data_IF_157379012311
#
_entry.id   IF_157379012311
#
_cell.length_a   1.000
_cell.length_b   1.000
_cell.length_c   1.000
_cell.angle_alpha   90.00
_cell.angle_beta   90.00
_cell.angle_gamma   90.00
#
_symmetry.space_group_name_H-M   'P 1'
#
loop_
_entity.id
_entity.type
_entity.pdbx_description
1 polymer ?
#
# COMPACT_ATOMS: atom_id res chain seq x y z
N UNK A 1 5.20 -15.85 5.59
CA UNK A 1 5.19 -15.42 3.96
C UNK A 1 6.19 -15.00 3.60
N UNK A 2 7.10 -15.29 3.34
CA UNK A 2 8.48 -14.42 2.41
C UNK A 2 8.33 -14.72 0.81
N UNK A 3 8.81 -14.02 0.26
CA UNK A 3 9.67 -13.93 -0.80
C UNK A 3 10.63 -12.62 -1.14
N UNK A 4 11.78 -13.07 -2.43
CA UNK A 4 12.85 -12.44 -2.11
C UNK A 4 13.73 -11.88 -1.08
N UNK A 5 13.17 -12.51 0.36
CA UNK A 5 13.79 -12.22 1.58
C UNK A 5 12.56 -11.16 2.23
N UNK A 6 12.02 -10.86 1.69
CA UNK A 6 10.83 -10.29 2.22
C UNK A 6 9.74 -10.63 3.17
N UNK A 7 9.83 -10.89 4.40
CA UNK A 7 8.39 -11.26 5.45
C UNK A 7 7.69 -10.05 5.05
N UNK A 8 5.88 -10.73 4.66
CA UNK A 8 4.62 -10.13 4.27
C UNK A 8 3.50 -10.01 5.50
N UNK A 9 3.31 -9.14 6.08
CA UNK A 9 2.26 -8.96 6.85
C UNK A 9 0.85 -9.50 6.56
N UNK A 10 0.71 -9.86 5.39
CA UNK A 10 -0.80 -10.71 4.89
C UNK A 10 -0.50 -11.31 3.58
N UNK A 11 -1.54 -12.37 3.12
CA UNK A 11 -1.42 -12.52 1.54
C UNK A 11 -1.73 -11.80 0.83
N UNK A 12 -2.54 -11.07 1.10
CA UNK A 12 -3.55 -9.79 0.39
C UNK A 12 -2.04 -8.92 0.11
N UNK A 13 -1.08 -8.47 0.61
CA UNK A 13 -0.22 -7.64 0.30
C UNK A 13 0.95 -8.54 -0.11
N UNK A 14 1.47 -9.92 -0.38
CA UNK A 14 1.66 -10.56 -1.38
C UNK A 14 1.81 -11.14 -2.41
N UNK A 15 0.30 -10.66 -2.53
CA UNK A 15 -0.61 -10.42 -4.06
C UNK A 15 -0.35 -9.59 -4.75
N UNK A 16 -0.34 -8.04 -3.68
CA UNK A 16 -0.31 -7.13 -4.39
C UNK A 16 1.41 -6.88 -4.46
N UNK A 17 2.31 -7.31 -3.72
CA UNK A 17 3.35 -7.27 -4.51
C UNK A 17 4.19 -8.29 -5.74
N UNK A 18 4.00 -9.56 -5.97
CA UNK A 18 3.52 -9.61 -7.06
C UNK A 18 2.64 -9.30 -8.28
N UNK A 19 1.73 -8.85 -7.72
CA UNK A 19 1.50 -7.85 -9.13
C UNK A 19 2.05 -6.59 -9.40
N UNK A 20 2.61 -6.24 -8.60
CA UNK A 20 3.35 -4.99 -8.65
C UNK A 20 4.78 -5.14 -9.62
N UNK A 21 5.70 -6.61 -9.45
CA UNK A 21 6.69 -6.69 -10.03
C UNK A 21 5.81 -6.89 -11.55
N UNK A 22 5.17 -7.54 -11.70
CA UNK A 22 4.74 -7.88 -12.89
C UNK A 22 4.14 -6.83 -13.96
N UNK A 23 4.16 -5.23 -13.28
CA UNK A 23 3.77 -3.98 -14.14
C UNK A 23 4.65 -2.89 -13.69
N UNK A 24 5.80 -3.14 -12.73
CA UNK A 24 6.84 -2.22 -12.75
C UNK A 24 7.27 -1.53 -13.99
N UNK A 25 7.26 -0.45 -14.35
CA UNK A 25 8.28 0.01 -15.52
C UNK A 25 9.57 0.21 -14.96
N UNK A 26 10.38 -0.26 -16.10
CA UNK A 26 12.18 -0.26 -16.14
C UNK A 26 12.77 1.22 -15.10
N UNK A 27 12.05 2.02 -15.28
CA UNK A 27 12.25 3.47 -14.39
C UNK A 27 11.57 4.00 -13.57
N UNK A 28 10.90 2.91 -12.68
CA UNK A 28 10.19 2.86 -11.44
C UNK A 28 11.21 2.34 -10.01
N UNK A 29 11.62 2.77 -9.13
CA UNK A 29 11.98 1.57 -8.24
C UNK A 29 10.51 1.74 -7.07
N UNK A 30 10.33 0.18 -6.77
CA UNK A 30 10.07 0.01 -5.97
C UNK A 30 10.62 -0.48 -4.59
N UNK A 31 9.87 -0.14 -3.21
CA UNK A 31 10.70 0.14 -1.89
C UNK A 31 9.45 -0.66 -1.60
N UNK A 32 9.45 -1.94 -1.17
CA UNK A 32 8.61 -2.47 -0.10
C UNK A 32 9.08 -2.08 2.15
N UNK A 33 7.72 -2.28 2.57
CA UNK A 33 8.57 -1.38 3.91
C UNK A 33 9.40 -0.37 3.89
N UNK A 34 8.84 0.70 3.14
CA UNK A 34 9.48 1.93 3.22
C UNK A 34 9.39 2.75 4.95
N UNK A 35 9.83 3.01 5.50
CA UNK A 35 9.77 4.01 6.45
C UNK A 35 9.34 5.15 5.71
N UNK A 36 8.16 5.55 6.85
CA UNK A 36 7.56 6.85 6.91
C UNK A 36 8.54 7.79 7.23
N UNK A 37 8.67 9.08 6.86
CA UNK A 37 8.87 10.43 7.11
C UNK A 37 8.24 11.05 8.28
N UNK A 38 8.84 11.64 9.10
CA UNK A 38 8.02 12.48 9.72
C UNK A 38 6.63 12.43 10.54
N UNK A 39 6.97 10.91 10.28
CA UNK A 39 5.51 10.12 11.45
C UNK A 39 5.83 10.44 13.31
N UNK A 40 5.41 11.68 13.57
CA UNK A 40 5.61 12.07 14.84
C UNK A 40 5.09 10.93 16.34
N UNK A 41 4.23 10.14 15.32
CA UNK A 41 3.40 9.28 16.69
C UNK A 41 4.30 7.75 16.57
N UNK A 42 4.98 7.57 15.22
CA UNK A 42 5.65 6.56 15.33
C UNK A 42 7.02 6.42 14.61
N UNK A 43 8.08 6.80 15.12
CA UNK A 43 9.42 6.94 14.14
C UNK A 43 10.25 5.56 13.72
N UNK A 44 9.48 4.50 13.78
CA UNK A 44 9.47 3.46 12.93
C UNK A 44 8.09 2.52 11.93
N UNK A 45 7.11 4.06 11.97
CA UNK A 45 6.29 3.56 11.00
C UNK A 45 6.98 3.24 9.58
N UNK A 46 6.33 2.08 9.10
CA UNK A 46 6.61 1.27 7.83
C UNK A 46 4.72 1.39 6.98
N UNK A 47 5.27 1.97 5.69
CA UNK A 47 4.22 1.87 4.46
C UNK A 47 4.24 0.09 3.84
N UNK A 48 3.40 -0.36 3.09
CA UNK A 48 3.65 -2.12 2.72
C UNK A 48 4.33 -1.59 1.29
N UNK A 49 4.13 -0.24 0.48
CA UNK A 49 4.64 -0.44 -0.86
C UNK A 49 5.16 1.54 -1.05
N UNK A 50 6.24 1.93 -1.51
CA UNK A 50 6.68 3.04 -2.03
C UNK A 50 6.67 3.32 -3.66
N UNK A 51 6.47 3.63 -4.70
CA UNK A 51 6.67 3.31 -5.95
C UNK A 51 7.86 5.09 -6.22
N UNK A 52 8.61 5.02 -6.70
CA UNK A 52 9.63 6.26 -6.65
C UNK A 52 10.27 5.99 -8.40
N UNK A 53 10.07 7.71 -9.11
CA UNK A 53 10.34 7.56 -10.47
C UNK A 53 11.87 7.91 -10.64
N UNK A 54 12.48 7.54 -10.97
CA UNK A 54 14.06 7.85 -11.74
C UNK A 54 14.72 8.86 -11.78
N UNK A 55 13.46 9.48 -12.83
CA UNK A 55 13.40 9.90 -13.71
C UNK A 55 13.78 11.58 -12.20
N UNK A 56 12.34 11.62 -11.96
CA UNK A 56 11.75 12.75 -11.56
C UNK A 56 11.89 12.47 -9.60
N UNK A 57 12.00 11.48 -9.40
CA UNK A 57 11.86 11.34 -7.99
C UNK A 57 10.24 11.39 -7.36
N UNK A 58 9.56 11.58 -8.17
CA UNK A 58 8.31 11.88 -7.30
C UNK A 58 7.90 10.17 -6.89
N UNK A 59 6.87 10.18 -5.70
CA UNK A 59 6.53 8.81 -4.95
C UNK A 59 4.87 8.84 -5.08
N UNK A 60 5.19 7.05 -4.92
CA UNK A 60 3.58 7.32 -4.55
C UNK A 60 3.67 6.24 -3.65
N UNK A 61 2.94 6.35 -2.52
CA UNK A 61 2.90 5.07 -1.64
C UNK A 61 1.33 4.15 -1.98
N UNK A 62 1.24 3.56 -1.47
CA UNK A 62 0.23 2.21 -1.87
C UNK A 62 0.43 1.30 -0.06
N UNK A 63 -0.80 1.64 0.42
CA UNK A 63 -1.02 0.80 1.51
C UNK A 63 -2.48 -0.50 1.31
N UNK A 64 -1.98 -1.91 1.40
CA UNK A 64 -3.19 -2.88 1.41
C UNK A 64 -3.65 -3.06 3.05
N UNK A 65 -5.36 -2.86 3.07
CA UNK A 65 -6.19 -2.35 4.24
C UNK A 65 -7.17 -3.74 4.22
N UNK A 66 -6.51 -4.06 5.40
CA UNK A 66 -7.91 -5.54 5.42
C UNK A 66 -8.65 -5.25 6.44
N UNK A 67 -8.70 -4.61 7.37
CA UNK A 67 -10.04 -4.04 8.11
C UNK A 67 -11.52 -3.42 7.29
N UNK A 68 -11.11 -2.99 6.56
CA UNK A 68 -12.36 -2.65 5.81
C UNK A 68 -12.58 -2.94 4.41
N UNK A 69 -13.47 -2.97 3.82
CA UNK A 69 -13.58 -2.84 2.01
C UNK A 69 -13.96 -1.27 2.13
N UNK A 70 -14.06 -1.15 0.55
CA UNK A 70 -13.97 0.27 -0.22
C UNK A 70 -15.35 1.33 0.22
N UNK A 71 -16.77 0.51 1.00
CA UNK A 71 -17.08 1.46 1.35
C UNK A 71 -16.61 1.75 3.17
N UNK A 72 -15.45 1.54 3.16
CA UNK A 72 -15.30 1.42 4.88
C UNK A 72 -15.63 0.94 5.84
N UNK A 73 -16.20 -0.40 5.38
CA UNK A 73 -17.95 -1.10 6.18
C UNK A 73 -16.69 -2.72 7.04
N UNK A 74 -16.90 -3.39 8.39
CA UNK A 74 -16.02 -3.88 8.77
C UNK A 74 -17.28 -4.89 9.19
N UNK A 75 -17.34 -5.65 7.94
CA UNK A 75 -18.28 -7.17 8.41
C UNK A 75 -17.90 -8.64 9.05
N UNK A 76 -16.96 -8.48 9.57
CA UNK A 76 -16.37 -9.33 10.70
C UNK A 76 -16.22 -9.16 11.64
N UNK A 77 -15.99 -9.75 12.65
CA UNK A 77 -15.27 -9.35 14.19
C UNK A 77 -14.03 -8.66 13.96
N UNK A 78 -13.16 -9.54 13.48
CA UNK A 78 -11.88 -9.81 13.31
C UNK A 78 -11.28 -8.29 12.23
N UNK A 79 -12.50 -7.85 11.52
CA UNK A 79 -12.50 -6.31 10.82
C UNK A 79 -12.58 -5.39 12.10
N UNK A 80 -13.68 -5.81 12.89
CA UNK A 80 -14.40 -4.70 13.72
C UNK A 80 -12.89 -4.33 14.64
N UNK A 81 -12.37 -5.44 14.91
CA UNK A 81 -11.33 -5.52 16.09
C UNK A 81 -10.09 -4.60 15.35
N UNK A 82 -9.75 -4.53 14.40
CA UNK A 82 -8.41 -4.35 13.48
C UNK A 82 -8.69 -3.02 13.52
N UNK A 83 -9.80 -2.66 13.42
CA UNK A 83 -10.81 -1.13 12.95
C UNK A 83 -9.51 0.03 13.43
N UNK A 84 -9.48 0.34 14.90
CA UNK A 84 -8.59 1.36 15.61
C UNK A 84 -7.43 1.18 14.94
N UNK A 85 -6.77 0.45 14.95
CA UNK A 85 -5.19 -0.32 14.56
C UNK A 85 -5.27 -0.03 12.92
N UNK A 86 -5.92 -0.01 11.75
CA UNK A 86 -6.14 0.57 10.77
C UNK A 86 -6.22 1.89 10.48
N UNK A 87 -6.96 2.47 10.94
CA UNK A 87 -7.22 4.38 10.98
C UNK A 87 -6.02 4.45 11.34
N UNK A 88 -5.54 4.62 13.11
CA UNK A 88 -4.41 4.43 13.25
C UNK A 88 -2.93 4.69 12.11
N UNK A 89 -3.10 3.72 11.85
CA UNK A 89 -1.70 3.14 10.56
C UNK A 89 -1.90 4.40 9.11
N UNK A 90 -3.41 3.99 8.92
CA UNK A 90 -3.40 5.86 7.76
C UNK A 90 -3.41 6.77 8.36
N UNK A 91 -3.35 7.46 9.10
CA UNK A 91 -2.68 8.53 10.19
C UNK A 91 -1.37 8.78 9.77
N UNK A 92 -0.57 8.15 9.68
CA UNK A 92 0.82 8.20 9.93
C UNK A 92 1.60 8.89 9.08
N UNK A 93 0.65 8.70 7.43
CA UNK A 93 1.09 9.23 6.04
C UNK A 93 1.12 10.93 6.15
N UNK A 94 2.07 11.40 5.61
CA UNK A 94 2.05 12.81 6.02
C UNK A 94 1.27 13.46 4.80
N UNK A 95 0.50 14.26 5.30
CA UNK A 95 -1.05 15.05 4.18
C UNK A 95 -0.52 14.87 2.75
N UNK A 96 0.39 15.34 2.50
CA UNK A 96 1.29 15.31 0.84
C UNK A 96 1.43 14.05 0.84
N UNK A 97 1.83 12.76 1.03
CA UNK A 97 2.30 11.61 1.09
C UNK A 97 0.86 10.74 0.83
N UNK A 98 -0.16 10.85 1.10
CA UNK A 98 -1.43 9.97 1.11
C UNK A 98 -1.47 8.98 0.60
N UNK A 99 -1.38 7.51 0.84
CA UNK A 99 -1.15 6.36 0.10
C UNK A 99 -2.31 6.03 -0.71
N UNK A 100 -1.96 5.47 -1.81
CA UNK A 100 -3.26 4.80 -2.70
C UNK A 100 -3.76 3.36 -1.94
N UNK A 101 -5.15 3.31 -1.62
CA UNK A 101 -5.66 2.48 -0.24
C UNK A 101 -5.89 1.35 -1.42
N UNK A 102 -5.58 -0.31 -1.08
CA UNK A 102 -5.92 -1.21 -1.74
C UNK A 102 -6.72 -2.27 -0.98
N UNK A 103 -8.27 -1.94 -0.56
CA UNK A 103 -8.92 -2.45 0.47
C UNK A 103 -8.60 -4.49 0.07
N UNK A 104 -9.32 -5.16 0.95
CA UNK A 104 -9.33 -6.36 0.90
C UNK A 104 -9.60 -7.22 -0.56
N UNK A 105 -11.52 -6.44 -0.81
CA UNK A 105 -12.27 -6.86 -1.69
C UNK A 105 -11.56 -6.52 -2.77
N UNK A 106 -10.88 -5.38 -3.55
CA UNK A 106 -10.11 -5.34 -4.13
C UNK A 106 -9.05 -5.87 -4.90
N UNK A 107 -8.06 -6.21 -3.65
CA UNK A 107 -6.71 -7.51 -4.45
C UNK A 107 -7.98 -8.47 -4.64
N UNK A 108 -9.10 -9.41 -4.57
CA UNK A 108 -9.64 -10.63 -5.28
C UNK A 108 -10.43 -10.21 -6.09
N UNK A 109 -10.29 -8.63 -6.81
CA UNK A 109 -10.64 -7.98 -8.30
C UNK A 109 -9.75 -7.30 -9.09
N UNK A 110 -9.58 -8.27 -9.71
CA UNK A 110 -8.20 -8.06 -10.88
C UNK A 110 -8.40 -6.71 -11.36
N UNK A 111 -9.51 -6.35 -11.94
CA UNK A 111 -9.89 -5.11 -12.46
C UNK A 111 -9.54 -4.01 -11.14
N UNK A 112 -10.16 -4.10 -10.34
CA UNK A 112 -10.23 -3.41 -9.20
C UNK A 112 -8.41 -2.89 -8.51
N UNK A 113 -7.79 -3.99 -8.69
CA UNK A 113 -6.35 -4.19 -8.30
C UNK A 113 -5.61 -3.16 -9.44
N UNK A 114 -5.67 -3.75 -10.27
CA UNK A 114 -5.00 -3.27 -11.29
C UNK A 114 -5.33 -1.44 -11.54
N UNK A 115 -6.43 -1.42 -11.99
CA UNK A 115 -6.98 0.10 -11.56
C UNK A 115 -5.90 1.06 -10.48
N UNK A 116 -6.17 0.77 -9.41
CA UNK A 116 -5.72 1.44 -8.34
C UNK A 116 -3.81 1.34 -8.59
N UNK A 117 -3.25 -0.06 -8.94
CA UNK A 117 -1.81 0.07 -9.47
C UNK A 117 -1.46 1.16 -10.08
N UNK A 118 -2.24 1.04 -11.38
CA UNK A 118 -2.15 1.99 -13.14
C UNK A 118 -1.80 3.48 -12.11
N UNK A 119 -2.92 3.64 -11.33
CA UNK A 119 -3.14 5.40 -10.73
C UNK A 119 -1.84 5.83 -9.63
N UNK A 120 -0.84 4.61 -9.15
CA UNK A 120 -0.25 4.96 -8.44
C UNK A 120 0.79 5.12 -9.37
N UNK A 121 1.32 4.39 -10.20
CA UNK A 121 2.26 4.27 -11.62
C UNK A 121 1.82 5.53 -12.10
N UNK A 122 0.61 6.66 -12.51
CA UNK A 122 0.73 7.16 -13.15
C UNK A 122 1.12 8.57 -12.28
N UNK A 123 0.98 8.61 -11.25
CA UNK A 123 1.34 9.83 -10.12
C UNK A 123 2.89 10.27 -10.33
N UNK A 124 4.02 8.63 -10.25
CA UNK A 124 5.07 8.89 -10.59
C UNK A 124 5.72 9.25 -11.60
N UNK A 125 4.72 8.87 -12.64
CA UNK A 125 5.06 9.07 -13.90
C UNK A 125 4.57 10.49 -14.87
N UNK A 126 3.29 11.05 -14.38
CA UNK A 126 3.49 12.76 -14.65
C UNK A 126 4.68 13.87 -13.51
#
# INVERSE_FOLDING_TARGET
MTQNGIKFASLYELAVYRRLLALLPGDVILKVHPRLKDCFCDPKAEGDFCLTSQHTGKKSFIEVVGAFDQSFSAHSALQQERRPETLRRLHRYPADERPILIFKDMVCDPELRDAALRQALAIVRT
#
